data_IF_855116530838
#
_entry.id   IF_855116530838
#
_cell.length_a   1.000
_cell.length_b   1.000
_cell.length_c   1.000
_cell.angle_alpha   90.00
_cell.angle_beta   90.00
_cell.angle_gamma   90.00
#
_symmetry.space_group_name_H-M   'P 1'
#
loop_
_entity.id
_entity.type
_entity.pdbx_description
1 polymer ?
#
# COMPACT_ATOMS: atom_id res chain seq x y z
N UNK A 1 -2.28 24.97 22.30
CA UNK A 1 -3.47 24.18 21.51
C UNK A 1 -2.71 24.03 20.39
N UNK A 2 -2.45 22.62 20.39
CA UNK A 2 -1.73 22.60 18.76
C UNK A 2 -2.67 22.50 17.61
N UNK A 3 -2.77 23.10 16.75
CA UNK A 3 -3.79 23.31 15.37
C UNK A 3 -4.17 21.79 15.56
N UNK A 4 -5.72 21.96 15.00
CA UNK A 4 -6.47 20.61 14.64
C UNK A 4 -5.66 20.02 13.59
N UNK A 5 -5.49 18.95 13.65
CA UNK A 5 -4.76 18.24 12.25
C UNK A 5 -6.15 17.38 11.27
N UNK A 6 -7.05 17.76 10.33
CA UNK A 6 -7.90 17.23 9.89
C UNK A 6 -7.37 15.81 9.17
N UNK A 7 -8.52 14.83 9.07
CA UNK A 7 -7.74 13.71 8.61
C UNK A 7 -7.54 13.41 6.86
N UNK A 8 -6.34 13.12 6.71
CA UNK A 8 -6.22 12.99 5.17
C UNK A 8 -6.79 12.38 4.23
N UNK A 9 -7.58 11.40 4.45
CA UNK A 9 -8.79 10.80 3.75
C UNK A 9 -9.86 11.11 3.36
N UNK A 10 -10.72 11.62 4.96
CA UNK A 10 -12.01 12.02 5.11
C UNK A 10 -12.43 13.64 5.48
N UNK A 11 -11.25 14.27 5.44
CA UNK A 11 -10.99 15.29 5.45
C UNK A 11 -11.56 16.29 7.25
N UNK A 12 -12.01 15.38 8.04
CA UNK A 12 -12.37 14.91 9.11
C UNK A 12 -11.38 16.15 10.36
N UNK A 13 -12.47 16.86 11.21
CA UNK A 13 -11.56 17.54 12.09
C UNK A 13 -11.48 16.81 13.11
N UNK A 14 -12.65 15.52 13.44
CA UNK A 14 -12.41 14.85 14.41
C UNK A 14 -11.20 13.47 14.48
N UNK A 15 -9.94 14.53 15.16
CA UNK A 15 -8.57 13.64 15.08
C UNK A 15 -8.47 13.16 16.63
N UNK A 16 -7.48 12.61 17.28
CA UNK A 16 -6.85 12.13 18.32
C UNK A 16 -5.83 11.91 17.94
N UNK A 17 -4.91 12.50 19.08
CA UNK A 17 -3.27 11.41 19.12
C UNK A 17 -3.12 10.73 20.26
N UNK A 18 -2.98 9.58 19.89
CA UNK A 18 -2.86 8.26 20.48
C UNK A 18 -1.22 7.88 21.15
N UNK A 19 -0.48 7.83 20.05
CA UNK A 19 0.75 7.48 20.21
C UNK A 19 1.61 9.09 19.71
N UNK A 20 2.94 8.82 20.87
CA UNK A 20 3.78 10.08 20.64
C UNK A 20 5.05 9.30 21.11
N UNK A 21 6.27 9.60 19.72
CA UNK A 21 7.34 9.18 20.43
C UNK A 21 8.55 10.50 19.76
N UNK A 22 9.21 11.10 20.51
CA UNK A 22 10.14 12.22 19.44
C UNK A 22 11.16 12.07 18.97
N UNK A 23 11.47 10.82 18.71
CA UNK A 23 12.76 10.44 18.19
C UNK A 23 12.48 9.05 17.71
N UNK A 24 12.11 8.33 16.57
CA UNK A 24 12.39 7.48 16.22
C UNK A 24 13.19 7.10 14.86
N UNK A 25 14.29 5.92 14.45
CA UNK A 25 14.72 5.87 13.40
C UNK A 25 13.75 5.92 12.24
N UNK A 26 13.85 6.67 10.97
CA UNK A 26 13.16 6.85 9.78
C UNK A 26 12.93 5.72 8.82
N UNK A 27 14.06 4.93 8.65
CA UNK A 27 14.16 3.96 8.05
C UNK A 27 14.06 2.64 9.19
N UNK A 28 13.12 1.35 8.43
CA UNK A 28 12.79 -0.23 9.06
C UNK A 28 14.14 -0.86 8.07
N UNK A 29 13.67 -1.10 6.58
CA UNK A 29 14.19 -2.14 5.91
C UNK A 29 15.73 -1.52 5.57
N UNK A 30 16.73 -0.63 6.08
CA UNK A 30 18.11 -0.31 5.80
C UNK A 30 18.66 -1.09 6.29
N UNK A 31 19.58 -2.38 5.91
CA UNK A 31 20.63 -2.79 6.50
C UNK A 31 22.04 -2.37 7.04
N UNK A 32 22.17 -1.81 7.93
CA UNK A 32 23.51 -1.54 8.30
C UNK A 32 24.71 -1.94 8.72
N UNK A 33 25.89 -1.27 8.15
CA UNK A 33 27.28 -2.47 8.52
C UNK A 33 27.24 -2.26 9.78
N UNK A 34 26.96 -1.31 10.38
CA UNK A 34 27.97 -1.03 12.01
C UNK A 34 26.54 -0.63 12.83
N UNK A 35 27.35 -0.87 14.58
CA UNK A 35 26.25 -0.25 15.67
C UNK A 35 26.42 1.43 15.70
N UNK A 36 27.42 1.59 14.91
CA UNK A 36 27.77 2.77 15.20
C UNK A 36 27.15 4.07 14.06
N UNK A 37 27.11 3.29 12.62
CA UNK A 37 25.91 3.82 11.59
C UNK A 37 24.70 3.68 11.79
N UNK A 38 24.22 2.76 12.72
CA UNK A 38 22.62 2.30 13.01
C UNK A 38 22.49 3.67 14.08
N UNK A 39 23.48 4.04 15.44
CA UNK A 39 23.07 5.19 16.14
C UNK A 39 23.20 6.54 15.15
N UNK A 40 23.90 6.59 14.51
CA UNK A 40 24.23 7.59 13.63
C UNK A 40 22.59 7.87 12.18
N UNK A 41 21.92 6.58 12.35
CA UNK A 41 20.98 7.22 11.65
C UNK A 41 19.94 7.95 11.82
N UNK A 42 19.21 8.45 10.76
CA UNK A 42 18.12 9.67 10.43
C UNK A 42 16.64 9.16 11.08
N UNK A 43 16.76 10.64 12.12
CA UNK A 43 15.34 10.31 12.95
C UNK A 43 14.72 10.94 12.78
N UNK A 44 13.35 10.79 12.78
CA UNK A 44 12.12 11.92 12.81
C UNK A 44 11.11 11.49 13.94
N UNK A 45 10.00 12.43 14.00
CA UNK A 45 9.07 12.33 15.03
C UNK A 45 7.81 11.06 14.66
N UNK A 46 7.62 10.79 15.72
CA UNK A 46 6.10 9.98 15.34
C UNK A 46 5.11 10.36 16.31
N UNK A 47 3.91 11.23 15.47
CA UNK A 47 3.22 11.36 16.01
C UNK A 47 1.40 10.69 15.77
N UNK A 48 1.29 9.70 16.33
CA UNK A 48 0.11 8.92 15.60
C UNK A 48 -1.55 9.60 15.57
N UNK A 49 -2.16 9.94 15.00
CA UNK A 49 -3.47 10.43 14.78
C UNK A 49 -4.34 9.12 14.44
N UNK A 50 -5.76 9.12 15.28
CA UNK A 50 -6.48 8.30 14.49
C UNK A 50 -7.80 9.49 14.74
N UNK A 51 -8.82 9.03 13.33
CA UNK A 51 -9.75 9.97 12.67
C UNK A 51 -10.89 9.12 13.39
N UNK A 52 -11.57 10.10 14.07
CA UNK A 52 -13.24 9.24 14.74
C UNK A 52 -14.16 8.86 13.45
N UNK A 53 -13.69 9.77 12.76
CA UNK A 53 -15.42 9.42 11.91
C UNK A 53 -14.83 8.19 10.21
N UNK A 54 -13.46 7.97 10.04
CA UNK A 54 -13.47 7.08 9.02
C UNK A 54 -12.56 5.87 9.26
N UNK A 55 -11.72 5.80 10.94
CA UNK A 55 -11.13 5.26 11.03
C UNK A 55 -9.71 4.81 11.10
N UNK A 56 -8.97 6.02 10.04
CA UNK A 56 -7.85 6.24 9.63
C UNK A 56 -6.78 6.98 10.45
N UNK A 57 -5.89 6.33 10.55
CA UNK A 57 -4.63 6.29 11.65
C UNK A 57 -3.46 6.86 10.65
N UNK A 58 -2.69 8.30 11.54
CA UNK A 58 -1.51 8.82 10.16
C UNK A 58 -0.91 9.67 10.95
N UNK A 59 0.81 9.18 10.78
CA UNK A 59 1.64 10.01 11.75
C UNK A 59 1.36 11.74 10.80
N UNK A 60 1.24 12.24 12.09
CA UNK A 60 0.98 13.89 11.65
C UNK A 60 2.29 14.59 11.58
N UNK A 61 3.32 14.31 12.11
CA UNK A 61 4.58 14.59 12.36
C UNK A 61 5.88 14.30 10.87
N UNK A 62 4.80 13.18 10.05
CA UNK A 62 5.81 12.77 9.07
C UNK A 62 6.23 13.72 7.49
N UNK A 63 7.64 13.80 7.71
CA UNK A 63 8.56 14.37 6.70
C UNK A 63 8.52 13.49 6.02
N UNK A 64 8.15 13.92 4.58
CA UNK A 64 9.25 12.48 3.78
C UNK A 64 10.41 13.44 3.09
N UNK A 65 10.89 14.67 3.35
CA UNK A 65 12.13 15.02 2.87
C UNK A 65 13.34 13.93 4.00
N UNK A 66 12.82 13.31 4.86
CA UNK A 66 13.97 12.44 5.68
C UNK A 66 13.69 11.59 5.27
N UNK A 67 12.88 10.72 4.40
CA UNK A 67 13.06 9.43 3.15
C UNK A 67 13.89 9.41 2.34
N UNK A 68 14.89 8.13 2.74
CA UNK A 68 15.59 7.94 1.01
C UNK A 68 15.56 6.68 0.96
N UNK A 69 14.87 6.40 -0.60
CA UNK A 69 15.04 4.99 -1.10
C UNK A 69 16.23 4.85 -1.80
N UNK A 70 17.22 4.24 -1.36
CA UNK A 70 18.39 4.09 -1.69
C UNK A 70 18.83 2.55 -2.17
N UNK A 71 19.52 1.99 -2.83
CA UNK A 71 20.15 0.79 -3.30
C UNK A 71 20.26 -0.20 -1.87
N UNK A 72 20.21 0.14 -0.66
CA UNK A 72 20.21 -0.17 0.57
C UNK A 72 19.01 -0.77 1.09
N UNK A 73 17.72 -0.23 0.49
CA UNK A 73 16.46 -0.43 0.96
C UNK A 73 16.19 -1.86 0.83
N UNK A 74 15.49 -2.77 1.50
CA UNK A 74 15.69 -4.15 1.15
C UNK A 74 14.22 -4.40 2.18
N UNK A 75 12.79 -4.31 1.42
CA UNK A 75 11.72 -4.73 1.84
C UNK A 75 11.20 -6.16 1.68
N UNK A 76 12.38 -6.86 1.45
CA UNK A 76 12.01 -8.68 0.82
C UNK A 76 12.13 -9.21 1.83
N UNK A 77 10.45 -9.84 1.96
CA UNK A 77 9.51 -10.81 3.12
C UNK A 77 9.86 -11.95 2.86
N UNK A 78 10.05 -12.30 1.61
CA UNK A 78 10.07 -13.88 1.00
C UNK A 78 10.94 -14.78 1.32
N UNK A 79 11.70 -14.26 2.32
CA UNK A 79 12.84 -14.87 3.13
C UNK A 79 12.09 -15.66 3.85
N UNK A 80 10.82 -15.91 4.44
CA UNK A 80 9.78 -16.45 5.19
C UNK A 80 9.15 -17.47 4.74
N UNK A 81 8.94 -18.69 4.52
CA UNK A 81 8.44 -19.39 4.05
C UNK A 81 6.92 -19.87 4.17
N UNK A 82 6.36 -19.12 5.38
CA UNK A 82 5.01 -19.24 5.25
C UNK A 82 4.18 -17.99 4.26
N UNK A 83 5.47 -16.38 4.47
CA UNK A 83 5.06 -15.65 3.82
C UNK A 83 5.28 -15.92 2.10
N UNK A 84 6.24 -16.52 2.02
CA UNK A 84 6.38 -17.37 0.48
C UNK A 84 5.26 -18.15 -0.06
N UNK A 85 4.74 -19.01 0.75
CA UNK A 85 3.64 -19.70 0.50
C UNK A 85 2.03 -19.19 0.82
N UNK A 86 1.92 -17.92 1.16
CA UNK A 86 0.87 -16.94 1.27
C UNK A 86 0.76 -16.28 0.06
N UNK A 87 1.60 -15.71 -0.26
CA UNK A 87 1.92 -15.48 -1.96
C UNK A 87 1.94 -16.33 -2.93
N UNK A 88 2.33 -17.46 -2.85
CA UNK A 88 1.90 -18.08 -3.77
C UNK A 88 0.21 -18.69 -3.90
N UNK A 89 -0.36 -18.45 -2.78
CA UNK A 89 -1.69 -18.71 -2.59
C UNK A 89 -2.57 -17.49 -3.42
N UNK A 90 -1.66 -16.35 -3.07
CA UNK A 90 -2.49 -15.25 -3.24
C UNK A 90 -2.72 -15.09 -4.91
N UNK A 91 -1.38 -15.52 -5.83
CA UNK A 91 -1.38 -15.57 -6.68
C UNK A 91 -2.17 -16.66 -7.70
N UNK A 92 -2.30 -17.79 -7.27
CA UNK A 92 -3.20 -19.03 -7.46
C UNK A 92 -4.58 -18.26 -7.17
N UNK A 93 -5.32 -17.48 -6.40
CA UNK A 93 -6.27 -16.71 -6.66
C UNK A 93 -6.60 -15.69 -7.25
N UNK A 94 -5.31 -15.56 -7.51
CA UNK A 94 -5.55 -14.17 -8.87
C UNK A 94 -6.08 -15.01 -9.97
N UNK A 95 -5.35 -15.63 -10.56
CA UNK A 95 -5.10 -16.21 -11.53
C UNK A 95 -6.58 -17.47 -12.53
N UNK A 96 -6.54 -18.43 -11.07
CA UNK A 96 -7.61 -19.36 -10.75
C UNK A 96 -8.78 -18.56 -10.72
N UNK A 97 -9.15 -17.93 -9.80
CA UNK A 97 -10.38 -17.82 -9.18
C UNK A 97 -10.80 -16.27 -9.74
N UNK A 98 -9.95 -15.50 -9.95
CA UNK A 98 -10.21 -13.82 -10.66
C UNK A 98 -10.35 -13.61 -11.86
N UNK A 99 -9.49 -15.03 -12.74
CA UNK A 99 -9.28 -14.65 -13.96
C UNK A 99 -8.17 -14.07 -14.64
N UNK A 100 -7.44 -13.71 -13.74
CA UNK A 100 -6.42 -12.66 -14.15
C UNK A 100 -5.30 -13.34 -15.07
N UNK A 101 -6.06 -13.31 -16.29
CA UNK A 101 -4.83 -14.08 -17.64
C UNK A 101 -5.38 -13.04 -18.83
N UNK A 102 -4.21 -13.64 -19.94
CA UNK A 102 -4.02 -12.71 -21.01
C UNK A 102 -4.62 -11.17 -20.97
N UNK A 103 -3.71 -10.56 -20.11
CA UNK A 103 -4.28 -9.33 -19.77
C UNK A 103 -3.32 -8.62 -19.23
N UNK A 104 -3.08 -7.15 -19.19
CA UNK A 104 -1.96 -6.52 -18.79
C UNK A 104 -1.86 -5.95 -17.07
N UNK A 105 -0.76 -6.37 -16.68
CA UNK A 105 -1.09 -5.79 -14.75
C UNK A 105 0.09 -4.87 -14.49
N UNK A 106 -0.39 -3.98 -14.06
CA UNK A 106 0.59 -3.30 -13.19
C UNK A 106 1.03 -3.42 -12.12
N UNK A 107 2.09 -3.25 -10.98
CA UNK A 107 2.28 -3.56 -9.66
C UNK A 107 2.91 -2.34 -9.48
N UNK A 108 1.93 -1.66 -8.35
CA UNK A 108 2.64 -0.47 -8.10
C UNK A 108 3.53 -1.02 -6.48
N UNK A 109 4.67 -0.28 -6.58
CA UNK A 109 5.80 -0.53 -5.33
C UNK A 109 6.38 -2.15 -5.62
N UNK A 110 6.22 -2.39 -6.80
CA UNK A 110 6.96 -3.98 -7.13
C UNK A 110 8.28 -4.42 -6.30
N UNK A 111 8.82 -3.50 -5.72
CA UNK A 111 10.06 -3.85 -4.96
C UNK A 111 11.23 -4.23 -5.84
N UNK A 112 11.93 -5.20 -5.56
CA UNK A 112 12.85 -6.39 -6.22
C UNK A 112 12.09 -7.24 -7.42
N UNK A 113 10.83 -6.89 -7.30
CA UNK A 113 9.78 -7.40 -9.07
C UNK A 113 9.42 -9.10 -8.45
N UNK A 114 9.31 -9.40 -7.38
CA UNK A 114 9.37 -10.89 -7.42
C UNK A 114 7.54 -11.40 -7.11
N UNK A 115 6.98 -10.74 -6.70
CA UNK A 115 5.66 -10.94 -6.85
C UNK A 115 5.48 -10.75 -8.38
N UNK A 116 5.32 -9.57 -9.05
CA UNK A 116 5.48 -9.96 -10.25
C UNK A 116 5.84 -10.50 -11.70
N UNK A 117 6.83 -11.32 -11.15
CA UNK A 117 7.71 -11.98 -11.73
C UNK A 117 7.00 -13.72 -11.58
N UNK A 118 6.23 -14.09 -10.37
CA UNK A 118 5.66 -15.15 -9.72
C UNK A 118 4.07 -15.15 -10.83
N UNK A 119 3.58 -13.77 -10.47
CA UNK A 119 2.68 -13.95 -11.92
C UNK A 119 2.32 -14.10 -13.38
N UNK A 120 3.38 -13.08 -13.80
CA UNK A 120 3.98 -12.98 -14.99
C UNK A 120 4.20 -14.59 -15.45
N UNK A 121 4.86 -15.27 -14.33
CA UNK A 121 5.35 -16.66 -15.04
C UNK A 121 4.14 -17.57 -14.38
N UNK A 122 2.90 -17.24 -13.97
CA UNK A 122 2.07 -18.16 -13.78
C UNK A 122 1.85 -19.20 -15.32
N UNK A 123 1.74 -20.43 -14.83
CA UNK A 123 1.56 -21.47 -15.84
C UNK A 123 0.38 -21.40 -16.48
N UNK A 124 0.00 -21.01 -17.93
CA UNK A 124 -1.71 -20.15 -18.75
C UNK A 124 -1.90 -19.17 -18.65
N UNK A 125 -1.19 -18.52 -17.46
CA UNK A 125 -1.63 -16.37 -17.58
C UNK A 125 -1.74 -16.19 -18.35
N UNK A 126 -0.72 -16.24 -19.15
CA UNK A 126 -0.33 -15.24 -20.80
C UNK A 126 0.17 -13.60 -20.14
N UNK A 127 0.53 -13.37 -19.11
CA UNK A 127 0.37 -11.95 -18.60
C UNK A 127 1.73 -11.16 -19.07
N UNK A 128 1.31 -10.26 -19.21
CA UNK A 128 2.48 -8.60 -19.64
C UNK A 128 1.89 -8.02 -18.20
N UNK A 129 3.40 -8.04 -18.20
CA UNK A 129 3.39 -6.62 -16.31
C UNK A 129 4.33 -5.70 -16.70
N UNK A 130 3.92 -5.00 -15.66
CA UNK A 130 4.48 -3.67 -14.99
C UNK A 130 4.86 -3.43 -13.97
N UNK A 131 6.26 -3.44 -13.82
CA UNK A 131 6.49 -3.17 -12.50
C UNK A 131 7.18 -1.82 -12.40
N UNK A 132 6.56 -0.96 -11.19
CA UNK A 132 6.98 0.60 -11.14
C UNK A 132 7.62 0.40 -9.14
N UNK A 133 9.00 0.90 -9.60
CA UNK A 133 9.73 1.28 -7.87
C UNK A 133 11.08 1.62 -8.11
N UNK A 134 10.96 3.08 -7.43
CA UNK A 134 12.43 3.69 -7.18
C UNK A 134 13.18 2.62 -7.01
N UNK A 135 13.42 1.75 -5.90
CA UNK A 135 14.35 0.60 -5.60
C UNK A 135 14.48 -0.56 -6.22
N UNK A 136 13.93 -0.42 -7.54
CA UNK A 136 14.20 -1.73 -8.37
C UNK A 136 15.58 -1.86 -8.51
N UNK A 137 15.98 -3.00 -8.40
CA UNK A 137 17.65 -3.53 -8.84
C UNK A 137 17.08 -4.88 -9.70
N UNK A 138 17.77 -4.53 -11.07
CA UNK A 138 17.46 -5.88 -12.22
C UNK A 138 17.69 -5.49 -12.99
N UNK A 139 17.12 -6.41 -14.23
CA UNK A 139 17.29 -6.20 -15.73
C UNK A 139 15.70 -5.46 -15.89
N UNK A 140 15.83 -4.54 -16.63
CA UNK A 140 14.52 -3.77 -16.92
C UNK A 140 13.29 -4.42 -17.94
N UNK A 141 14.20 -5.63 -18.25
CA UNK A 141 13.01 -6.16 -19.49
C UNK A 141 13.26 -8.00 -19.00
N UNK A 142 12.12 -8.63 -18.81
CA UNK A 142 12.29 -9.98 -18.22
C UNK A 142 11.25 -11.10 -19.12
N UNK A 143 11.30 -12.48 -18.86
CA UNK A 143 10.46 -12.81 -19.98
C UNK A 143 10.22 -12.45 -21.33
N UNK A 144 10.94 -12.24 -22.44
CA UNK A 144 11.14 -12.03 -23.70
C UNK A 144 10.26 -10.75 -23.86
N UNK A 145 10.45 -10.05 -23.03
CA UNK A 145 9.40 -8.65 -23.24
C UNK A 145 8.13 -8.14 -22.77
N UNK A 146 7.86 -9.63 -22.28
CA UNK A 146 5.87 -9.66 -20.97
C UNK A 146 6.37 -8.88 -19.71
N UNK A 147 7.48 -8.80 -19.38
CA UNK A 147 8.11 -8.06 -18.17
C UNK A 147 8.77 -6.84 -17.88
N UNK A 148 7.99 -5.91 -17.91
CA UNK A 148 9.02 -4.35 -17.76
C UNK A 148 8.99 -3.85 -16.17
N UNK A 149 9.76 -3.62 -15.80
CA UNK A 149 10.51 -2.70 -14.92
C UNK A 149 10.40 -1.04 -15.20
N UNK A 150 9.98 -0.31 -14.20
CA UNK A 150 10.50 1.10 -14.43
C UNK A 150 11.03 1.93 -13.04
N UNK A 151 12.07 1.70 -12.90
CA UNK A 151 12.77 2.53 -11.60
C UNK A 151 12.48 4.06 -11.46
N UNK A 152 10.69 3.90 -10.72
CA UNK A 152 10.33 5.47 -10.43
C UNK A 152 9.29 5.31 -9.98
N UNK A 153 9.12 6.28 -9.02
CA UNK A 153 7.69 6.46 -8.65
C UNK A 153 6.61 6.12 -9.26
N UNK A 154 5.40 5.38 -8.89
CA UNK A 154 4.07 5.27 -9.65
C UNK A 154 3.43 6.92 -9.88
N UNK A 155 3.25 7.47 -10.53
CA UNK A 155 2.48 8.92 -10.99
C UNK A 155 1.51 9.13 -12.03
N UNK A 156 1.29 10.41 -12.17
CA UNK A 156 0.34 10.37 -12.75
C UNK A 156 0.84 10.34 -14.49
N UNK A 157 2.05 10.25 -14.40
CA UNK A 157 2.58 10.18 -15.66
C UNK A 157 2.47 8.43 -15.78
N UNK A 158 2.80 7.47 -15.24
CA UNK A 158 2.65 5.85 -14.73
C UNK A 158 1.00 6.04 -15.39
N UNK A 159 0.15 6.48 -14.94
CA UNK A 159 -1.17 5.98 -14.57
C UNK A 159 -1.41 6.19 -16.56
N UNK A 160 -0.80 7.17 -17.49
CA UNK A 160 -1.06 6.88 -18.59
C UNK A 160 -1.31 4.99 -19.62
N UNK A 161 -0.37 4.22 -18.60
CA UNK A 161 -0.48 2.84 -19.09
C UNK A 161 -1.59 2.23 -18.74
N UNK A 162 -2.40 1.68 -19.96
CA UNK A 162 -3.84 1.36 -19.94
C UNK A 162 -3.06 -0.07 -18.94
N UNK A 163 -4.06 -0.58 -18.21
CA UNK A 163 -3.71 -2.01 -17.34
C UNK A 163 -5.38 -2.24 -17.09
N UNK A 164 -5.44 -3.19 -17.03
CA UNK A 164 -6.27 -4.21 -16.89
C UNK A 164 -6.85 -4.87 -15.64
N UNK A 165 -5.58 -4.68 -14.67
CA UNK A 165 -5.33 -5.20 -13.22
C UNK A 165 -4.42 -4.07 -12.61
N UNK A 166 -4.62 -3.37 -11.84
CA UNK A 166 -3.93 -2.36 -10.68
C UNK A 166 -3.28 -3.49 -9.60
N UNK A 167 -2.29 -3.94 -9.53
CA UNK A 167 -1.79 -4.52 -7.79
C UNK A 167 -0.60 -3.21 -7.25
N UNK A 168 -1.37 -2.98 -5.91
CA UNK A 168 -0.60 -2.24 -4.71
C UNK A 168 -0.25 -3.09 -3.65
N UNK A 169 0.72 -3.52 -3.34
CA UNK A 169 0.98 -4.12 -1.98
C UNK A 169 2.16 -3.81 -1.43
N UNK A 170 1.91 -3.44 0.14
CA UNK A 170 2.71 -2.66 1.13
C UNK A 170 3.60 -1.60 0.58
N UNK A 171 2.07 -0.60 0.03
CA UNK A 171 2.60 0.58 -0.67
C UNK A 171 1.95 2.02 -0.14
N UNK A 172 1.18 1.68 -0.24
CA UNK A 172 -0.32 2.72 0.33
C UNK A 172 0.30 3.19 1.85
N UNK A 173 0.73 2.86 2.53
CA UNK A 173 1.15 2.66 4.21
C UNK A 173 2.06 3.71 4.04
N UNK A 174 3.04 3.54 3.30
CA UNK A 174 4.28 4.66 3.20
C UNK A 174 3.69 6.28 2.48
N UNK A 175 2.65 6.02 2.20
CA UNK A 175 2.31 7.18 0.72
C UNK A 175 1.20 8.18 2.32
N UNK A 176 2.11 9.56 2.22
CA UNK A 176 0.95 10.80 2.76
C UNK A 176 -0.50 11.47 2.74
N UNK A 177 -0.41 11.10 1.06
CA UNK A 177 -1.40 11.81 0.43
C UNK A 177 -1.79 10.33 -0.19
N UNK A 178 -2.69 9.18 0.36
CA UNK A 178 -3.29 7.99 -0.34
C UNK A 178 -4.24 7.93 -1.13
N UNK A 179 -5.10 9.47 -1.45
CA UNK A 179 -5.72 9.32 -2.37
C UNK A 179 -5.43 10.11 -3.57
N UNK A 180 -4.44 10.34 -3.92
CA UNK A 180 -3.39 10.78 -4.98
C UNK A 180 -3.02 9.55 -5.22
N UNK A 181 -2.39 8.64 -4.68
CA UNK A 181 -2.11 7.61 -5.16
C UNK A 181 -3.52 6.62 -5.89
N UNK A 182 -4.48 6.42 -5.37
CA UNK A 182 -5.59 6.36 -5.87
C UNK A 182 -6.24 6.44 -7.01
N UNK A 183 -5.91 8.03 -7.32
CA UNK A 183 -6.97 9.01 -8.40
C UNK A 183 -5.58 8.37 -9.25
N UNK A 184 -4.18 8.25 -9.31
CA UNK A 184 -3.68 7.70 -10.16
C UNK A 184 -4.05 6.52 -10.62
N UNK A 185 -3.73 5.48 -9.64
CA UNK A 185 -4.49 4.10 -9.88
C UNK A 185 -5.71 3.59 -10.58
N UNK A 186 -7.16 4.47 -10.78
CA UNK A 186 -8.08 4.90 -11.09
C UNK A 186 -8.22 5.19 -12.41
N UNK A 187 -7.01 6.46 -12.75
CA UNK A 187 -6.35 6.95 -13.88
C UNK A 187 -6.12 5.83 -14.98
N UNK A 188 -5.31 5.22 -14.80
CA UNK A 188 -4.99 3.67 -15.46
C UNK A 188 -5.99 2.54 -15.51
N UNK A 189 -6.85 1.99 -14.91
CA UNK A 189 -8.05 1.42 -14.80
C UNK A 189 -9.26 1.76 -15.49
N UNK A 190 -9.90 2.92 -15.94
CA UNK A 190 -10.05 3.67 -16.25
C UNK A 190 -10.44 3.27 -17.91
N UNK A 191 -9.09 3.88 -18.29
CA UNK A 191 -8.87 3.43 -19.67
C UNK A 191 -9.29 2.14 -20.22
N UNK A 192 -9.51 0.92 -19.45
CA UNK A 192 -10.22 -0.53 -19.71
C UNK A 192 -11.42 -0.54 -19.21
N UNK A 193 -12.15 -1.61 -20.01
CA UNK A 193 -13.68 -1.35 -19.89
C UNK A 193 -14.35 -2.10 -18.59
N UNK A 194 -13.04 -3.04 -18.16
CA UNK A 194 -13.56 -4.63 -17.48
C UNK A 194 -12.54 -4.72 -16.20
N UNK A 195 -11.61 -3.36 -15.70
CA UNK A 195 -10.21 -2.96 -15.40
C UNK A 195 -10.73 -3.18 -13.66
N UNK A 196 -9.50 -3.86 -12.95
CA UNK A 196 -10.25 -3.34 -11.19
C UNK A 196 -8.72 -3.88 -10.64
N UNK A 197 -8.88 -3.00 -9.32
CA UNK A 197 -7.60 -2.75 -8.79
C UNK A 197 -7.74 -3.27 -7.56
N UNK A 198 -6.43 -4.26 -7.00
CA UNK A 198 -6.39 -4.86 -5.33
C UNK A 198 -4.82 -3.84 -4.85
N UNK A 199 -5.62 -3.78 -3.56
CA UNK A 199 -4.57 -3.77 -2.55
C UNK A 199 -4.51 -4.10 -1.43
N UNK A 200 -3.01 -4.19 -0.79
CA UNK A 200 -3.05 -5.27 0.44
C UNK A 200 -1.85 -4.29 1.57
N UNK A 201 -2.56 -3.90 2.25
CA UNK A 201 -1.65 -3.42 3.73
C UNK A 201 -1.44 -3.27 4.98
N UNK A 202 -0.54 -3.27 6.15
CA UNK A 202 -0.99 -3.68 7.45
C UNK A 202 -2.47 -3.17 7.72
N UNK A 203 -3.01 -4.32 8.51
CA UNK A 203 -4.27 -4.10 9.55
C UNK A 203 -4.48 -3.73 10.76
N UNK A 204 -4.85 -1.96 10.51
CA UNK A 204 -4.90 -1.61 11.73
C UNK A 204 -5.33 -2.10 13.11
N UNK A 205 -6.69 -2.61 12.90
CA UNK A 205 -7.52 -3.13 13.78
C UNK A 205 -6.50 -4.77 14.73
N UNK A 206 -6.05 -5.24 13.58
CA UNK A 206 -5.53 -6.49 14.22
C UNK A 206 -3.99 -6.10 14.68
N UNK A 207 -3.22 -5.19 14.40
CA UNK A 207 -2.10 -3.98 14.96
C UNK A 207 -2.82 -3.97 16.20
N UNK A 208 -3.68 -3.56 16.37
CA UNK A 208 -4.13 -2.59 17.86
C UNK A 208 -4.59 -3.96 19.27
N UNK A 209 -5.20 -4.98 18.06
CA UNK A 209 -6.22 -6.24 18.88
C UNK A 209 -4.43 -7.16 19.53
N UNK A 210 -3.53 -7.09 18.29
CA UNK A 210 -2.42 -8.01 19.39
C UNK A 210 -1.21 -7.59 20.18
N UNK A 211 -1.29 -5.84 20.02
CA UNK A 211 -0.47 -5.07 20.36
C UNK A 211 0.95 -5.46 19.42
N UNK A 212 0.89 -5.19 18.41
CA UNK A 212 1.98 -5.20 17.57
C UNK A 212 2.72 -3.83 17.01
N UNK A 213 2.98 -3.48 18.43
CA UNK A 213 3.58 -1.91 18.80
C UNK A 213 4.60 -1.94 17.29
N UNK A 214 5.48 -2.54 17.18
CA UNK A 214 6.71 -2.11 16.37
C UNK A 214 6.24 -2.21 14.90
N UNK A 215 4.79 -2.03 14.49
CA UNK A 215 4.50 -1.84 13.61
C UNK A 215 4.02 -0.28 13.25
N UNK A 216 4.11 0.50 14.15
CA UNK A 216 4.23 2.23 14.40
C UNK A 216 5.43 2.07 13.86
N UNK A 217 5.96 2.54 13.20
CA UNK A 217 7.39 3.28 12.78
C UNK A 217 7.09 4.31 11.59
N UNK A 218 8.19 5.00 11.89
CA UNK A 218 8.41 6.18 10.64
C UNK A 218 7.66 6.01 9.31
N UNK A 219 8.48 5.13 9.07
CA UNK A 219 7.68 4.82 7.39
C UNK A 219 6.50 4.73 7.20
N UNK A 220 5.77 3.96 8.05
CA UNK A 220 3.86 4.04 7.31
C UNK A 220 3.48 4.72 8.38
N UNK A 221 3.40 6.25 7.51
CA UNK A 221 2.97 7.36 8.03
C UNK A 221 1.32 7.05 7.56
N UNK A 222 0.53 5.93 7.15
CA UNK A 222 -0.82 6.07 7.34
C UNK A 222 -0.99 4.29 7.27
N UNK A 223 -2.08 4.10 8.07
CA UNK A 223 -2.41 3.16 8.38
C UNK A 223 -4.13 2.65 8.49
N UNK A 224 -4.21 2.04 7.82
CA UNK A 224 -5.90 1.56 7.62
C UNK A 224 -6.36 0.39 8.58
N UNK A 225 -7.72 1.04 8.63
CA UNK A 225 -8.82 -0.11 9.12
C UNK A 225 -9.51 -0.53 7.86
N UNK A 226 -10.38 -1.51 7.88
CA UNK A 226 -11.50 -2.09 6.80
C UNK A 226 -11.65 -0.68 6.47
N UNK A 227 -12.48 -0.12 7.29
CA UNK A 227 -13.67 0.92 7.35
C UNK A 227 -12.74 2.24 6.39
N UNK A 228 -11.50 2.97 6.78
CA UNK A 228 -11.01 3.46 6.22
C UNK A 228 -10.11 3.45 4.92
N UNK A 229 -9.96 2.40 4.74
CA UNK A 229 -9.79 1.74 3.33
C UNK A 229 -10.62 1.77 2.71
N UNK A 230 -12.02 1.42 2.62
CA UNK A 230 -12.79 1.58 2.09
C UNK A 230 -13.19 3.10 1.63
N UNK A 231 -13.79 4.29 2.59
CA UNK A 231 -13.89 5.13 2.41
C UNK A 231 -12.72 6.01 1.52
N UNK A 232 -11.68 5.67 1.14
CA UNK A 232 -10.14 6.45 0.90
C UNK A 232 -10.54 5.95 -0.83
N UNK A 233 -11.02 4.12 -0.86
CA UNK A 233 -11.44 3.61 -2.78
C UNK A 233 -12.68 4.66 -2.98
N UNK A 234 -13.45 4.84 -2.08
CA UNK A 234 -14.49 5.61 -2.88
C UNK A 234 -14.81 6.97 -3.19
N UNK A 235 -13.77 7.89 -1.74
CA UNK A 235 -13.85 8.99 -2.06
C UNK A 235 -12.91 9.27 -3.43
N UNK A 236 -11.44 8.50 -4.12
CA UNK A 236 -11.18 8.11 -5.39
C UNK A 236 -12.13 8.10 -6.35
N UNK A 237 -13.16 7.43 -6.26
CA UNK A 237 -14.11 7.50 -7.57
C UNK A 237 -13.75 5.56 -7.65
N UNK A 238 -13.38 5.13 -6.46
CA UNK A 238 -13.71 3.25 -7.04
C UNK A 238 -14.28 3.11 -5.80
N UNK A 239 -15.27 1.90 -6.77
CA UNK A 239 -16.47 0.84 -5.87
C UNK A 239 -15.66 -0.25 -5.30
N UNK A 240 -15.93 -0.27 -4.33
CA UNK A 240 -15.35 -1.57 -3.44
C UNK A 240 -16.37 -2.82 -3.75
N UNK A 241 -15.60 -3.71 -4.57
CA UNK A 241 -16.30 -5.18 -4.81
C UNK A 241 -15.73 -6.01 -4.03
N UNK A 242 -14.37 -5.93 -2.59
CA UNK A 242 -14.51 -6.94 -1.74
C UNK A 242 -13.34 -6.06 -1.09
N UNK A 243 -13.83 -6.65 0.21
CA UNK A 243 -12.68 -6.45 1.39
C UNK A 243 -12.39 -7.45 2.34
N UNK A 244 -11.66 -8.10 2.61
CA UNK A 244 -11.36 -9.55 3.36
C UNK A 244 -9.98 -9.17 4.26
N UNK A 245 -9.84 -9.62 5.33
CA UNK A 245 -8.76 -9.90 5.83
C UNK A 245 -7.71 -11.26 5.39
N UNK A 246 -6.58 -10.94 5.15
CA UNK A 246 -5.89 -12.11 4.65
C UNK A 246 -4.82 -12.07 5.32
N UNK A 247 -3.40 -13.17 5.33
CA UNK A 247 -2.19 -13.63 6.11
C UNK A 247 -2.97 -13.73 7.84
N UNK A 248 -3.63 -14.41 7.80
CA UNK A 248 -4.03 -14.66 9.51
C UNK A 248 -4.68 -13.08 9.79
N UNK A 249 -5.42 -12.43 9.24
CA UNK A 249 -5.75 -11.21 9.61
C UNK A 249 -4.80 -10.12 9.42
N UNK A 250 -3.63 -10.50 9.75
CA UNK A 250 -2.90 -9.04 9.48
C UNK A 250 -2.52 -8.08 8.30
N UNK A 251 -3.24 -8.47 7.44
CA UNK A 251 -3.48 -7.72 6.19
C UNK A 251 -4.73 -7.40 5.90
N UNK A 252 -4.90 -6.39 5.28
CA UNK A 252 -6.18 -5.90 4.59
C UNK A 252 -6.47 -5.90 2.57
N UNK A 253 -6.67 -7.26 2.20
CA UNK A 253 -6.99 -7.10 0.79
C UNK A 253 -8.19 -6.65 0.89
N UNK A 254 -8.11 -5.38 -0.37
CA UNK A 254 -9.47 -4.79 -0.84
C UNK A 254 -9.62 -4.93 -3.05
N UNK A 255 -10.47 -5.06 -3.15
CA UNK A 255 -10.56 -4.94 -5.12
C UNK A 255 -11.79 -4.49 -4.77
N UNK A 256 -11.76 -2.95 -5.77
CA UNK A 256 -12.36 -2.73 -6.33
C UNK A 256 -12.35 -2.28 -7.88
N UNK A 257 -13.47 -1.41 -8.28
CA UNK A 257 -12.90 -0.86 -9.72
C UNK A 257 -13.31 0.38 -10.20
N UNK A 258 -13.16 1.00 -11.33
CA UNK A 258 -13.96 2.76 -11.34
C UNK A 258 -15.18 2.51 -11.36
N UNK A 259 -15.74 3.54 -10.84
CA UNK A 259 -17.45 3.63 -10.28
C UNK A 259 -17.59 3.99 -11.74
N UNK A 260 -19.30 3.53 -12.12
CA UNK A 260 -19.75 3.95 -13.03
C UNK A 260 -20.90 4.86 -12.66
N UNK A 261 -20.16 6.02 -11.84
CA UNK A 261 -21.30 6.93 -11.37
C UNK A 261 -20.89 8.24 -10.82
N UNK A 262 -21.88 9.12 -9.94
CA UNK A 262 -21.36 10.17 -9.04
C UNK A 262 -20.64 9.17 -8.16
N UNK A 263 -20.02 9.73 -6.93
CA UNK A 263 -19.08 9.09 -5.93
C UNK A 263 -19.92 9.47 -4.93
N UNK A 264 -20.63 8.40 -3.80
CA UNK A 264 -21.71 8.45 -3.19
C UNK A 264 -20.31 8.83 -1.66
N UNK A 265 -20.33 10.15 -0.98
CA UNK A 265 -19.92 10.50 -0.03
C UNK A 265 -20.73 9.21 1.49
N UNK A 266 -19.71 8.37 2.01
CA UNK A 266 -20.27 7.24 3.39
C UNK A 266 -19.99 8.14 4.51
N UNK A 267 -20.89 8.08 4.97
CA UNK A 267 -20.69 8.74 6.94
C UNK A 267 -20.31 6.81 7.69
N UNK A 268 -19.52 6.22 8.32
CA UNK A 268 -19.60 5.55 9.71
C UNK A 268 -18.33 5.08 10.23
N UNK A 269 -17.82 5.79 10.50
CA UNK A 269 -16.80 4.22 11.64
C UNK A 269 -16.48 4.49 13.13
N UNK A 270 -17.49 4.06 13.99
CA UNK A 270 -17.72 4.51 15.20
C UNK A 270 -16.53 3.49 15.90
N UNK A 271 -16.03 2.50 15.69
CA UNK A 271 -15.09 1.33 16.48
C UNK A 271 -13.86 1.77 16.55
N UNK A 272 -13.00 2.64 15.89
CA UNK A 272 -11.73 2.30 15.87
C UNK A 272 -11.28 3.04 17.58
N UNK A 273 -12.04 4.14 17.91
CA UNK A 273 -11.30 5.31 19.15
C UNK A 273 -11.31 4.09 19.96
N UNK A 274 -12.30 2.73 20.26
CA UNK A 274 -12.31 2.00 21.25
C UNK A 274 -11.46 1.29 22.06
N UNK A 275 -10.59 0.77 20.42
CA UNK A 275 -9.47 -0.08 20.90
C UNK A 275 -7.87 0.52 20.97
N UNK A 276 -7.65 1.93 20.64
CA UNK A 276 -6.54 2.48 20.61
C UNK A 276 -6.60 3.53 21.95
#
# INVERSE_FOLDING_TARGET
MRPERSCPVCGSSDTSAFLQRSSVPVHQDVVLASVAEARASGRGELTMYACGDCGFAFNAAFDQSLMSYGDCYDSTQTCSPGFSAYVNDLIGYLVEEREVRNCTVVEVGCGKGEFIRRLVGYPRGNITGYGFDPTHVGPDVEYGGRLRFEKRFYDEHASSLPADVVICRHVIEHVPDPLQLLSAVRRAAEQRPNAWVCFETPCMEWILRHSVFWDFFYEHCSLFTSSSLTTAFELSGLDVLRARHVFEGQYLWLEGRPARGLIRAHKNAGDVIKLA
#
